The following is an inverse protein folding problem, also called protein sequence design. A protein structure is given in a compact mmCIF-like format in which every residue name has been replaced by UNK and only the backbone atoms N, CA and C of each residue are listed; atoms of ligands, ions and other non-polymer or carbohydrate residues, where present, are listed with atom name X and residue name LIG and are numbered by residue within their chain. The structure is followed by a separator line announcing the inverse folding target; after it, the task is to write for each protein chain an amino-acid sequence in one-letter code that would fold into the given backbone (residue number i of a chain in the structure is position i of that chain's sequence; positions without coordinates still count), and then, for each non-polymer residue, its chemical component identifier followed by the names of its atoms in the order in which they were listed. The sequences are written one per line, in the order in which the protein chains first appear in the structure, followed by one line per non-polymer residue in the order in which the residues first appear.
data_IF_191047055680
#
_entry.id   IF_191047055680
#
_cell.length_a   1.000
_cell.length_b   1.000
_cell.length_c   1.000
_cell.angle_alpha   90.00
_cell.angle_beta   90.00
_cell.angle_gamma   90.00
#
_symmetry.space_group_name_H-M   'P 1'
#
loop_
_entity.id
_entity.type
_entity.pdbx_description
1 polymer ?
#
# COMPACT_ATOMS: atom_id res chain seq x y z
N UNK A 1 -40.03 -47.34 79.26
CA UNK A 1 -41.07 -48.30 78.36
C UNK A 1 -41.75 -46.93 78.25
N UNK A 2 -41.28 -46.17 77.32
CA UNK A 2 -42.31 -45.27 75.97
C UNK A 2 -41.05 -45.01 74.77
N UNK A 3 -41.22 -45.57 73.70
CA UNK A 3 -40.54 -45.51 72.76
C UNK A 3 -40.80 -43.87 71.80
N UNK A 4 -40.46 -43.24 71.68
CA UNK A 4 -40.35 -41.79 71.14
C UNK A 4 -39.90 -42.02 69.64
N UNK A 5 -41.17 -42.37 68.94
CA UNK A 5 -41.21 -42.49 67.07
C UNK A 5 -40.61 -41.35 66.38
N UNK A 6 -38.93 -41.17 65.71
CA UNK A 6 -39.09 -40.88 65.36
C UNK A 6 -39.42 -40.25 64.21
N UNK A 7 -40.38 -39.45 63.84
CA UNK A 7 -40.63 -39.45 62.05
C UNK A 7 -40.21 -38.73 61.33
N UNK A 8 -38.95 -39.32 60.58
CA UNK A 8 -38.39 -38.84 59.63
C UNK A 8 -39.15 -38.43 58.26
N UNK A 9 -39.43 -36.79 58.41
CA UNK A 9 -40.00 -36.42 56.94
C UNK A 9 -38.84 -36.36 55.87
N UNK A 10 -38.91 -37.37 54.99
CA UNK A 10 -38.46 -36.86 53.69
C UNK A 10 -38.66 -35.76 53.19
N UNK A 11 -37.20 -34.93 53.07
CA UNK A 11 -37.65 -33.78 52.29
C UNK A 11 -37.30 -33.98 50.63
N UNK A 12 -38.71 -34.14 50.01
CA UNK A 12 -38.28 -34.19 48.57
C UNK A 12 -37.70 -32.64 48.03
N UNK A 13 -37.24 -32.91 46.80
CA UNK A 13 -36.07 -32.80 46.77
C UNK A 13 -36.78 -31.49 46.05
N UNK A 14 -36.38 -30.25 46.11
CA UNK A 14 -37.38 -28.99 45.04
C UNK A 14 -36.44 -28.88 43.91
N UNK A 15 -37.26 -28.84 42.76
CA UNK A 15 -36.42 -28.40 41.22
C UNK A 15 -35.41 -27.49 41.29
N UNK A 16 -34.08 -27.09 41.66
CA UNK A 16 -33.24 -25.73 41.45
C UNK A 16 -34.00 -25.56 39.54
N UNK A 17 -34.62 -24.02 39.87
CA UNK A 17 -34.84 -23.87 38.63
C UNK A 17 -33.45 -23.26 37.66
N UNK A 18 -33.60 -24.00 36.61
CA UNK A 18 -32.33 -24.07 36.03
C UNK A 18 -32.42 -22.91 35.14
N UNK A 19 -33.02 -22.13 35.07
CA UNK A 19 -33.26 -20.96 34.33
C UNK A 19 -31.88 -19.40 34.25
N UNK A 20 -31.33 -19.94 35.39
CA UNK A 20 -30.05 -18.67 35.14
C UNK A 20 -28.87 -19.24 34.59
N UNK A 21 -28.77 -20.69 33.55
CA UNK A 21 -27.51 -21.00 32.93
C UNK A 21 -28.06 -20.86 31.96
N UNK A 22 -29.32 -21.33 31.20
CA UNK A 22 -29.62 -20.66 29.87
C UNK A 22 -29.50 -19.46 29.51
N UNK A 23 -29.46 -18.66 30.25
CA UNK A 23 -29.26 -17.28 29.42
C UNK A 23 -28.15 -17.02 29.90
N UNK A 24 -26.85 -16.99 30.70
CA UNK A 24 -25.59 -17.15 30.32
C UNK A 24 -24.94 -17.51 28.89
N UNK A 25 -25.61 -19.16 29.11
CA UNK A 25 -25.35 -19.95 27.87
C UNK A 25 -25.51 -19.05 26.60
N UNK A 26 -27.32 -18.60 26.14
CA UNK A 26 -27.56 -18.14 25.13
C UNK A 26 -26.59 -16.73 25.11
N UNK A 27 -26.04 -15.75 26.10
CA UNK A 27 -25.58 -14.70 25.65
C UNK A 27 -24.45 -14.93 25.26
N UNK A 28 -23.61 -15.78 25.75
CA UNK A 28 -22.33 -16.38 25.10
C UNK A 28 -22.50 -17.29 23.95
N UNK A 29 -23.67 -17.80 23.37
CA UNK A 29 -23.37 -18.25 21.98
C UNK A 29 -23.56 -16.87 20.95
N UNK A 30 -24.95 -16.11 21.37
CA UNK A 30 -25.03 -14.75 20.71
C UNK A 30 -23.61 -14.08 20.53
N UNK A 31 -22.65 -13.67 21.75
CA UNK A 31 -21.36 -13.15 21.50
C UNK A 31 -20.63 -13.75 20.59
N UNK A 32 -20.31 -15.15 20.51
CA UNK A 32 -19.50 -15.83 19.75
C UNK A 32 -19.99 -15.45 18.02
N UNK A 33 -21.44 -15.71 17.73
CA UNK A 33 -22.30 -15.90 16.68
C UNK A 33 -21.81 -14.45 15.99
N UNK A 34 -22.02 -13.20 16.70
CA UNK A 34 -21.49 -11.49 16.44
C UNK A 34 -20.05 -11.34 16.40
N UNK A 35 -19.46 -12.15 17.23
CA UNK A 35 -18.00 -12.15 16.52
C UNK A 35 -17.50 -12.79 15.06
N UNK A 36 -18.24 -14.18 15.20
CA UNK A 36 -18.00 -15.14 13.75
C UNK A 36 -18.52 -14.18 12.40
N UNK A 37 -19.89 -13.72 12.99
CA UNK A 37 -20.28 -12.40 11.75
C UNK A 37 -19.56 -11.15 11.21
N UNK A 38 -18.73 -11.17 12.70
CA UNK A 38 -18.22 -10.01 12.04
C UNK A 38 -16.96 -9.57 11.11
N UNK A 39 -16.23 -11.09 11.12
CA UNK A 39 -15.12 -11.92 10.13
C UNK A 39 -15.54 -11.21 8.55
N UNK A 40 -17.01 -11.39 8.37
CA UNK A 40 -17.69 -11.21 6.75
C UNK A 40 -17.83 -9.67 6.58
N UNK A 41 -18.11 -8.72 7.95
CA UNK A 41 -17.89 -7.19 7.66
C UNK A 41 -16.69 -6.59 7.46
N UNK A 42 -15.31 -7.11 7.91
CA UNK A 42 -14.32 -7.11 7.77
C UNK A 42 -13.72 -7.15 5.77
N UNK A 43 -13.48 -6.04 4.97
CA UNK A 43 -13.40 -6.00 4.14
C UNK A 43 -12.04 -7.09 4.18
N UNK A 44 -11.94 -8.16 3.36
CA UNK A 44 -10.55 -8.68 3.26
C UNK A 44 -9.36 -7.95 2.91
N UNK A 45 -8.72 -6.82 3.55
CA UNK A 45 -7.58 -6.15 3.87
C UNK A 45 -6.45 -7.13 3.13
N UNK A 46 -6.27 -7.52 2.05
CA UNK A 46 -5.13 -8.56 1.39
C UNK A 46 -3.69 -7.24 2.25
N UNK A 47 -3.03 -8.18 2.78
CA UNK A 47 -1.66 -7.16 3.32
C UNK A 47 -1.23 -6.19 1.51
N UNK A 48 -1.25 -5.23 1.45
CA UNK A 48 -0.52 -4.85 0.24
C UNK A 48 0.86 -5.31 -0.15
N UNK A 49 1.16 -4.82 -1.09
CA UNK A 49 2.76 -5.91 -1.70
C UNK A 49 3.79 -5.31 -0.82
N UNK A 50 4.70 -5.90 -0.13
CA UNK A 50 6.04 -5.47 0.62
C UNK A 50 6.67 -4.35 -0.20
N UNK A 51 7.35 -3.64 0.30
CA UNK A 51 7.95 -2.60 -0.15
C UNK A 51 7.71 -1.71 -0.54
N UNK A 52 6.23 -1.87 -1.00
CA UNK A 52 5.38 -0.52 -2.27
C UNK A 52 5.08 0.64 -1.03
N UNK A 53 4.15 1.89 -1.86
CA UNK A 53 4.53 3.27 -0.69
C UNK A 53 3.37 3.03 0.09
N UNK A 54 2.50 1.85 -0.22
CA UNK A 54 0.81 1.52 0.87
C UNK A 54 1.74 -0.07 1.74
N UNK A 55 2.99 -0.21 1.70
CA UNK A 55 3.60 -1.40 2.62
C UNK A 55 3.06 -0.90 4.00
N UNK A 56 2.96 -2.04 5.04
CA UNK A 56 3.03 -1.42 6.30
C UNK A 56 4.25 -1.46 7.11
N UNK A 57 5.43 -1.80 6.19
CA UNK A 57 6.70 -2.02 6.44
C UNK A 57 7.30 -0.41 6.59
N UNK A 58 8.24 -0.27 6.83
CA UNK A 58 9.03 1.05 6.62
C UNK A 58 10.23 1.55 5.79
N UNK A 59 10.91 0.98 5.45
CA UNK A 59 11.17 0.43 3.88
C UNK A 59 10.81 0.66 2.98
N UNK A 60 11.81 0.67 1.81
CA UNK A 60 11.43 0.32 0.32
C UNK A 60 11.35 2.21 -0.10
N UNK A 61 9.78 1.93 -1.30
CA UNK A 61 9.37 3.07 -1.98
C UNK A 61 8.50 3.69 -0.85
N UNK A 62 8.37 3.36 0.38
CA UNK A 62 7.49 4.33 1.29
C UNK A 62 8.61 4.66 2.50
N UNK A 63 9.62 4.03 2.89
CA UNK A 63 10.48 4.89 3.02
C UNK A 63 11.54 6.40 2.09
N UNK A 64 11.14 6.76 0.71
CA UNK A 64 11.66 7.37 -0.22
C UNK A 64 10.21 8.76 0.23
N UNK A 65 8.92 7.70 0.36
CA UNK A 65 7.91 8.84 0.56
C UNK A 65 7.69 9.45 1.94
N UNK A 66 8.03 9.16 3.01
CA UNK A 66 8.55 9.63 4.10
C UNK A 66 9.64 10.18 4.10
N UNK A 67 10.41 10.65 3.73
CA UNK A 67 11.92 11.26 3.55
C UNK A 67 11.33 12.28 2.85
N UNK A 68 10.65 12.47 1.90
CA UNK A 68 10.14 13.30 1.14
C UNK A 68 9.15 13.86 1.99
N UNK A 69 8.39 13.90 2.25
CA UNK A 69 6.99 14.62 3.52
C UNK A 69 8.16 15.12 4.43
N UNK A 70 9.11 14.33 5.10
CA UNK A 70 9.89 15.47 6.03
C UNK A 70 10.83 16.48 5.33
N UNK A 71 11.40 16.12 4.61
CA UNK A 71 12.20 17.29 3.72
C UNK A 71 11.22 18.33 3.35
N UNK A 72 9.77 18.00 2.83
CA UNK A 72 8.99 18.74 2.29
C UNK A 72 8.81 19.81 2.88
N UNK A 73 8.13 19.23 4.36
CA UNK A 73 7.47 20.26 5.62
C UNK A 73 8.59 21.51 6.28
N UNK A 74 9.92 20.88 5.72
CA UNK A 74 11.48 21.22 6.62
C UNK A 74 11.71 22.70 5.58
N UNK A 75 10.62 22.53 4.02
CA UNK A 75 10.98 23.15 2.98
C UNK A 75 9.38 24.05 2.68
N UNK A 76 8.71 23.82 3.33
CA UNK A 76 6.81 24.13 3.28
C UNK A 76 6.42 23.95 2.18
N UNK A 77 6.91 22.74 1.29
CA UNK A 77 6.27 22.13 0.18
C UNK A 77 5.33 21.09 0.84
N UNK A 78 4.36 21.05 -0.08
CA UNK A 78 3.22 20.19 0.11
C UNK A 78 3.28 18.86 -0.38
N UNK A 79 3.50 18.01 0.42
CA UNK A 79 3.12 16.52 -0.40
C UNK A 79 2.44 15.90 0.39
N UNK A 80 1.50 15.05 -0.64
CA UNK A 80 0.35 14.25 -0.26
C UNK A 80 0.18 13.33 -0.97
N UNK A 81 -0.31 12.12 -0.32
CA UNK A 81 -1.00 10.98 -0.86
C UNK A 81 -2.04 11.24 -1.62
N UNK A 82 -2.50 11.17 -2.94
CA UNK A 82 -3.05 10.32 -3.78
C UNK A 82 -3.78 9.56 -3.15
N UNK A 83 -5.30 9.71 -2.95
CA UNK A 83 -6.45 8.37 -2.69
C UNK A 83 -7.96 8.68 -3.63
N UNK A 84 -7.28 9.82 -4.52
CA UNK A 84 -8.34 9.48 -5.01
C UNK A 84 -7.95 9.03 -6.90
N UNK A 85 -8.85 8.76 -7.84
CA UNK A 85 -8.62 7.86 -8.95
C UNK A 85 -7.84 9.16 -9.86
N UNK A 86 -6.84 8.68 -11.02
CA UNK A 86 -6.04 9.37 -11.30
C UNK A 86 -6.83 10.13 -12.56
N UNK A 87 -7.85 9.68 -12.83
CA UNK A 87 -9.27 10.40 -13.51
C UNK A 87 -9.53 12.03 -12.47
N UNK A 88 -9.66 11.70 -11.12
CA UNK A 88 -9.84 12.70 -10.43
C UNK A 88 -9.10 13.81 -9.98
N UNK A 89 -7.73 13.54 -9.87
CA UNK A 89 -6.53 13.80 -9.81
C UNK A 89 -6.16 14.80 -11.04
N UNK A 90 -5.76 14.35 -12.19
CA UNK A 90 -5.44 14.39 -13.44
C UNK A 90 -6.35 15.05 -14.14
N UNK A 91 -7.99 14.36 -14.14
CA UNK A 91 -8.82 14.17 -15.01
C UNK A 91 -10.32 15.16 -14.51
N UNK A 92 -9.94 15.99 -13.00
CA UNK A 92 -10.92 15.77 -12.14
C UNK A 92 -11.45 17.30 -12.49
N UNK A 93 -11.61 17.68 -14.04
CA UNK A 93 -11.79 18.82 -14.76
C UNK A 93 -12.47 18.06 -16.22
N UNK A 94 -13.29 18.36 -16.26
CA UNK A 94 -14.00 18.02 -17.26
C UNK A 94 -14.16 19.58 -18.28
N UNK A 95 -12.93 20.06 -18.72
CA UNK A 95 -12.43 21.12 -19.46
C UNK A 95 -11.17 21.59 -19.47
N UNK A 96 -10.24 20.80 -19.91
CA UNK A 96 -8.87 21.68 -20.73
C UNK A 96 -8.28 22.29 -19.53
N UNK A 97 -8.01 22.04 -18.63
CA UNK A 97 -7.54 22.70 -17.61
C UNK A 97 -7.29 21.13 -16.15
N UNK A 98 -5.65 21.06 -16.17
CA UNK A 98 -4.73 20.72 -15.04
C UNK A 98 -5.32 21.44 -13.83
N UNK A 99 -5.59 20.63 -13.09
CA UNK A 99 -6.32 21.38 -11.94
C UNK A 99 -5.23 22.48 -11.55
N UNK A 100 -5.53 23.96 -10.98
CA UNK A 100 -5.43 24.55 -10.34
C UNK A 100 -3.74 24.97 -9.33
N UNK A 101 -3.73 23.40 -8.59
CA UNK A 101 -2.64 23.13 -7.79
C UNK A 101 -1.60 22.81 -8.54
N UNK A 102 -1.97 22.18 -9.91
CA UNK A 102 -0.62 21.26 -10.37
C UNK A 102 -0.03 22.47 -11.68
N UNK A 103 -1.10 23.98 -12.06
CA UNK A 103 -0.24 25.34 -12.76
C UNK A 103 0.09 26.00 -11.93
N UNK A 104 0.96 26.00 -10.93
CA UNK A 104 1.99 26.76 -10.27
C UNK A 104 3.11 27.17 -10.78
N UNK A 105 3.38 28.46 -11.18
CA UNK A 105 4.38 28.87 -11.47
C UNK A 105 5.80 27.50 -11.45
N UNK A 106 5.83 27.03 -10.13
CA UNK A 106 6.44 25.80 -10.34
C UNK A 106 5.36 24.77 -10.81
N UNK A 107 5.60 23.94 -11.62
CA UNK A 107 4.66 22.63 -11.69
C UNK A 107 5.62 21.08 -11.01
N UNK A 108 4.11 21.08 -10.15
CA UNK A 108 4.76 20.09 -9.05
C UNK A 108 5.32 18.68 -9.38
N UNK A 109 6.10 18.00 -8.68
CA UNK A 109 6.18 16.53 -8.81
C UNK A 109 4.93 14.96 -8.87
N UNK A 110 5.07 14.80 -9.82
CA UNK A 110 3.64 13.44 -10.02
C UNK A 110 4.56 12.27 -9.52
N UNK A 111 4.16 11.32 -8.32
CA UNK A 111 5.17 10.86 -8.17
C UNK A 111 4.22 9.28 -7.99
N UNK A 112 4.54 8.32 -9.44
CA UNK A 112 3.95 7.25 -9.44
C UNK A 112 4.79 5.78 -9.11
N UNK A 113 5.07 5.88 -7.57
CA UNK A 113 5.64 4.83 -6.98
C UNK A 113 5.23 3.40 -6.31
N UNK A 114 4.90 2.70 -7.36
CA UNK A 114 4.39 1.83 -7.44
C UNK A 114 2.60 1.51 -6.92
N UNK A 115 1.98 2.24 -7.80
CA UNK A 115 0.74 2.63 -7.68
C UNK A 115 -0.43 1.43 -7.63
N UNK A 116 -1.18 1.12 -6.30
CA UNK A 116 -2.30 0.22 -6.53
C UNK A 116 -3.06 -0.35 -8.12
N UNK A 117 -3.37 0.77 -8.81
CA UNK A 117 -3.20 0.68 -10.05
C UNK A 117 -2.42 1.91 -10.71
N UNK A 118 -1.99 0.84 -12.09
CA UNK A 118 -1.14 2.11 -13.12
C UNK A 118 -2.53 3.02 -13.81
N UNK A 119 -2.37 4.28 -14.59
CA UNK A 119 -2.67 4.64 -15.11
C UNK A 119 -3.46 4.20 -16.17
N UNK A 120 -4.68 3.93 -16.94
CA UNK A 120 -5.39 3.86 -18.08
C UNK A 120 -4.29 4.47 -19.29
N UNK A 121 -5.14 3.95 -20.54
CA UNK A 121 -5.22 5.08 -21.60
C UNK A 121 -5.08 6.46 -21.33
N UNK A 122 -6.20 6.99 -20.77
CA UNK A 122 -6.78 8.16 -20.83
C UNK A 122 -5.84 9.17 -20.21
N UNK A 123 -6.16 8.78 -18.65
CA UNK A 123 -5.22 8.82 -17.70
C UNK A 123 -3.64 9.02 -18.33
N UNK A 124 -2.72 8.10 -18.92
CA UNK A 124 -1.54 8.35 -19.32
C UNK A 124 -1.42 9.73 -19.95
N UNK A 125 -2.27 9.81 -21.36
CA UNK A 125 -2.31 10.53 -22.17
C UNK A 125 -2.81 12.59 -21.53
N UNK A 126 -3.24 12.45 -20.60
CA UNK A 126 -3.72 13.36 -19.98
C UNK A 126 -2.16 13.98 -18.99
N UNK A 127 -1.55 12.51 -18.60
CA UNK A 127 -0.31 12.79 -17.72
C UNK A 127 0.60 13.28 -18.43
N UNK A 128 0.64 12.85 -19.35
CA UNK A 128 1.50 13.16 -21.02
C UNK A 128 1.83 14.42 -20.80
N UNK A 129 0.39 14.98 -21.38
CA UNK A 129 -0.12 16.32 -21.64
C UNK A 129 0.30 17.65 -20.56
N UNK A 130 0.46 16.94 -19.63
CA UNK A 130 0.94 17.65 -18.20
C UNK A 130 2.37 17.81 -18.16
N UNK A 131 3.06 16.76 -18.10
CA UNK A 131 4.73 17.00 -18.58
C UNK A 131 5.07 17.40 -19.80
N UNK A 132 4.48 17.31 -20.74
CA UNK A 132 4.80 18.14 -22.32
C UNK A 132 4.50 19.79 -21.51
N UNK A 133 3.58 20.03 -20.76
CA UNK A 133 4.04 21.72 -19.90
C UNK A 133 4.88 21.92 -19.04
N UNK A 134 5.64 21.18 -19.20
CA UNK A 134 6.70 21.54 -18.29
C UNK A 134 6.31 20.34 -16.46
N UNK A 135 5.80 19.93 -16.38
CA UNK A 135 4.89 18.52 -15.06
C UNK A 135 6.50 17.49 -15.06
N UNK A 136 6.85 17.15 -13.78
CA UNK A 136 7.68 16.13 -13.43
C UNK A 136 7.18 15.10 -12.97
N UNK A 137 7.33 13.57 -13.75
CA UNK A 137 7.04 12.94 -13.47
C UNK A 137 8.08 11.90 -12.94
N UNK A 138 7.72 11.12 -11.85
CA UNK A 138 9.02 10.17 -11.04
C UNK A 138 8.09 8.69 -11.18
N UNK A 139 8.90 8.07 -11.80
CA UNK A 139 8.45 6.45 -11.78
C UNK A 139 8.99 5.73 -11.23
N UNK A 140 8.35 4.56 -10.48
CA UNK A 140 9.26 3.64 -9.65
C UNK A 140 7.94 2.15 -9.64
N UNK A 141 8.38 1.20 -10.22
CA UNK A 141 7.60 -0.15 -10.72
C UNK A 141 7.45 -0.69 -9.33
N UNK A 142 6.02 -1.57 -9.66
CA UNK A 142 5.46 -2.15 -8.67
C UNK A 142 6.36 -3.28 -8.64
N UNK A 143 6.41 -4.56 -7.23
CA UNK A 143 6.97 -5.45 -7.55
C UNK A 143 6.35 -6.65 -7.91
N UNK A 144 4.69 -6.62 -8.11
CA UNK A 144 4.08 -7.88 -8.46
C UNK A 144 3.60 -7.48 -9.63
N UNK A 145 3.74 -6.53 -10.14
CA UNK A 145 3.42 -6.06 -11.67
C UNK A 145 4.52 -5.27 -12.59
N UNK A 146 5.67 -5.86 -12.29
CA UNK A 146 6.45 -5.37 -13.50
C UNK A 146 6.66 -5.47 -14.97
N UNK A 147 5.72 -5.64 -15.84
CA UNK A 147 5.68 -5.08 -16.98
C UNK A 147 4.77 -4.12 -17.55
N UNK A 148 5.07 -3.09 -17.10
CA UNK A 148 4.21 -1.84 -17.04
C UNK A 148 5.09 -1.34 -18.95
N UNK A 149 4.16 -1.01 -19.40
CA UNK A 149 5.44 -0.22 -20.48
C UNK A 149 4.26 0.72 -21.03
N UNK A 150 4.96 1.81 -21.07
CA UNK A 150 4.32 3.16 -21.43
C UNK A 150 5.35 3.23 -22.92
N UNK A 151 4.72 3.24 -24.54
CA UNK A 151 5.23 3.34 -25.20
C UNK A 151 5.39 4.78 -25.16
N UNK A 152 4.67 5.73 -24.87
CA UNK A 152 4.41 7.45 -25.70
C UNK A 152 5.85 8.31 -24.87
N UNK A 153 6.16 7.48 -23.71
CA UNK A 153 7.64 7.95 -23.30
C UNK A 153 8.76 6.82 -23.41
N UNK A 154 8.47 6.02 -24.05
CA UNK A 154 9.60 4.85 -23.96
C UNK A 154 9.85 4.16 -22.96
N UNK A 155 9.09 4.22 -21.68
CA UNK A 155 9.72 2.93 -20.42
C UNK A 155 8.97 1.80 -20.39
N UNK A 156 9.78 0.99 -19.95
CA UNK A 156 9.46 -0.41 -19.78
C UNK A 156 9.59 -0.75 -18.36
N UNK A 157 8.82 -1.05 -17.99
CA UNK A 157 9.48 -1.73 -16.42
C UNK A 157 9.55 -3.43 -16.88
N UNK A 158 10.69 -4.10 -16.20
CA UNK A 158 11.05 -5.72 -16.81
C UNK A 158 11.24 -5.89 -14.96
N UNK A 159 11.21 -7.40 -14.59
CA UNK A 159 11.33 -7.88 -13.81
C UNK A 159 13.01 -8.28 -13.56
N UNK A 160 13.70 -7.92 -12.61
CA UNK A 160 15.06 -8.27 -12.33
C UNK A 160 15.33 -9.78 -12.79
N UNK A 161 14.38 -10.83 -12.66
CA UNK A 161 14.78 -11.76 -12.93
C UNK A 161 15.35 -12.12 -14.43
N UNK A 162 14.47 -11.25 -15.63
CA UNK A 162 15.00 -11.47 -16.80
C UNK A 162 16.51 -10.66 -17.06
N UNK A 163 17.24 -10.35 -16.35
CA UNK A 163 18.54 -9.34 -16.35
C UNK A 163 19.65 -10.95 -16.62
N UNK A 164 19.49 -11.72 -16.38
CA UNK A 164 19.90 -12.80 -16.16
C UNK A 164 21.30 -12.87 -14.92
N UNK A 165 22.00 -14.13 -14.70
CA UNK A 165 22.67 -14.22 -13.00
C UNK A 165 24.28 -13.48 -13.05
N UNK A 166 23.92 -12.96 -14.14
CA UNK A 166 25.84 -12.29 -14.01
C UNK A 166 25.95 -11.16 -13.40
N UNK A 167 25.03 -10.39 -12.88
CA UNK A 167 25.50 -8.50 -12.55
C UNK A 167 24.74 -8.18 -11.28
N UNK A 168 24.04 -9.28 -10.61
CA UNK A 168 23.13 -8.85 -9.61
C UNK A 168 23.42 -9.39 -7.94
N UNK A 169 23.63 -8.58 -7.31
CA UNK A 169 23.41 -8.61 -6.17
C UNK A 169 21.98 -8.67 -5.57
N UNK A 170 21.30 -9.83 -6.10
CA UNK A 170 19.72 -10.01 -5.69
C UNK A 170 19.86 -10.72 -4.25
N UNK A 171 19.13 -10.36 -3.25
CA UNK A 171 19.21 -11.18 -1.82
C UNK A 171 18.34 -11.94 -2.52
N UNK A 172 18.29 -13.33 -1.31
CA UNK A 172 17.65 -14.69 -0.81
C UNK A 172 16.05 -14.19 -1.33
N UNK A 173 15.75 -13.03 -1.31
CA UNK A 173 14.25 -12.59 -1.77
C UNK A 173 13.98 -12.29 -3.05
N UNK A 174 15.10 -12.16 -4.40
CA UNK A 174 14.97 -11.78 -5.26
C UNK A 174 14.98 -10.12 -5.46
N UNK A 175 15.26 -9.70 -4.60
CA UNK A 175 15.13 -7.82 -4.27
C UNK A 175 16.57 -7.61 -4.63
N UNK A 176 16.73 -6.22 -5.03
CA UNK A 176 17.82 -5.39 -4.49
C UNK A 176 18.03 -4.04 -4.07
N UNK A 177 18.62 -3.74 -3.14
CA UNK A 177 18.39 -2.80 -2.00
C UNK A 177 19.87 -1.39 -2.37
N UNK A 178 18.92 -0.57 -2.68
CA UNK A 178 19.78 0.55 -2.92
C UNK A 178 19.80 1.77 -1.71
N UNK A 179 20.30 2.21 -1.23
CA UNK A 179 20.80 2.95 0.03
C UNK A 179 20.53 3.99 -0.12
N UNK A 180 19.52 4.87 0.09
CA UNK A 180 18.99 5.99 0.37
C UNK A 180 19.37 7.33 0.77
N UNK A 181 20.04 7.06 2.14
CA UNK A 181 20.90 8.05 3.04
C UNK A 181 22.59 7.12 2.89
N UNK A 182 23.72 8.28 3.22
CA UNK A 182 24.25 7.61 3.66
C UNK A 182 24.75 7.14 4.96
N UNK A 183 24.42 7.72 5.52
CA UNK A 183 24.18 7.30 6.91
C UNK A 183 22.40 6.57 7.41
N UNK A 184 22.63 5.75 7.76
CA UNK A 184 21.10 5.05 8.23
C UNK A 184 20.88 3.16 7.80
N UNK A 185 19.87 3.15 8.24
CA UNK A 185 19.08 1.73 7.31
C UNK A 185 17.74 2.10 6.52
N UNK A 186 17.96 3.03 5.93
CA UNK A 186 16.95 3.32 4.92
C UNK A 186 17.56 3.32 3.84
N UNK A 187 16.58 2.12 2.94
CA UNK A 187 16.87 1.41 1.38
C UNK A 187 15.63 1.70 0.96
N UNK A 188 16.07 2.00 -0.64
CA UNK A 188 15.15 1.70 -1.77
C UNK A 188 15.35 -0.07 -1.80
N UNK A 189 13.97 -0.69 -1.66
CA UNK A 189 13.83 -2.06 -2.85
C UNK A 189 12.71 -1.90 -3.83
N UNK A 190 13.46 -2.75 -4.72
CA UNK A 190 12.41 -3.06 -6.06
C UNK A 190 13.04 -4.37 -6.51
N UNK A 191 12.09 -5.03 -6.75
CA UNK A 191 12.03 -6.58 -7.86
C UNK A 191 12.34 -6.04 -9.49
N UNK A 192 12.19 -5.02 -9.57
CA UNK A 192 11.99 -4.75 -10.93
C UNK A 192 12.89 -3.87 -11.69
N UNK A 193 13.31 -3.19 -12.78
CA UNK A 193 13.98 -2.41 -13.53
C UNK A 193 13.45 -1.75 -14.67
N UNK A 194 13.82 -0.40 -14.78
CA UNK A 194 13.16 0.11 -15.49
C UNK A 194 14.17 0.83 -17.11
N UNK A 195 13.91 -0.06 -18.09
CA UNK A 195 14.26 0.57 -19.01
C UNK A 195 13.66 1.88 -19.85
N UNK A 196 14.36 3.01 -19.39
CA UNK A 196 13.76 4.38 -19.89
C UNK A 196 14.80 5.09 -20.87
N UNK A 197 15.68 5.11 -22.15
CA UNK A 197 16.97 5.48 -22.41
C UNK A 197 16.02 7.13 -22.39
N UNK A 198 15.12 7.93 -23.04
CA UNK A 198 14.51 9.19 -22.61
C UNK A 198 14.54 9.91 -21.21
N UNK A 199 14.99 9.22 -20.37
CA UNK A 199 14.19 9.61 -18.87
C UNK A 199 15.65 9.71 -17.55
N UNK A 200 15.69 10.35 -17.07
CA UNK A 200 16.80 10.53 -15.89
C UNK A 200 16.88 9.13 -14.99
N UNK A 201 17.69 8.14 -14.56
CA UNK A 201 17.63 7.85 -13.56
C UNK A 201 17.94 8.56 -12.31
N UNK A 202 17.09 7.99 -11.49
CA UNK A 202 16.50 8.64 -9.98
C UNK A 202 17.91 7.79 -9.22
N UNK A 203 17.11 6.13 -9.26
CA UNK A 203 17.54 5.33 -8.44
C UNK A 203 18.17 3.89 -9.14
N UNK A 204 19.46 4.12 -8.83
CA UNK A 204 20.10 2.91 -9.69
C UNK A 204 21.70 1.90 -8.42
N UNK A 205 21.38 0.67 -9.00
CA UNK A 205 22.38 -0.12 -8.46
C UNK A 205 23.12 -1.02 -9.31
N UNK A 206 23.84 -1.60 -9.40
CA UNK A 206 24.83 -1.99 -9.96
C UNK A 206 24.51 -1.65 -12.14
N UNK A 207 24.07 -0.60 -12.13
CA UNK A 207 23.71 0.00 -13.50
C UNK A 207 22.31 -0.02 -13.85
N UNK A 208 21.34 -0.51 -12.99
CA UNK A 208 20.15 -1.50 -13.21
C UNK A 208 19.55 -0.10 -12.51
N UNK A 209 18.63 0.47 -13.30
CA UNK A 209 17.94 1.65 -12.91
C UNK A 209 16.07 1.41 -12.16
N UNK A 210 15.98 1.88 -11.03
CA UNK A 210 14.87 1.33 -10.23
C UNK A 210 13.87 2.64 -10.54
N UNK A 211 14.00 3.84 -10.32
CA UNK A 211 13.07 4.81 -10.61
C UNK A 211 13.67 5.88 -11.82
N UNK A 212 13.23 6.42 -12.29
CA UNK A 212 13.30 7.68 -12.94
C UNK A 212 12.68 8.79 -12.86
N UNK A 213 12.96 10.08 -13.52
CA UNK A 213 12.00 11.42 -13.28
C UNK A 213 12.39 11.57 -14.94
N UNK A 214 11.05 12.02 -15.61
CA UNK A 214 10.73 12.30 -16.86
C UNK A 214 9.99 13.97 -16.83
N UNK A 215 10.40 14.45 -17.58
CA UNK A 215 10.09 16.12 -17.41
C UNK A 215 10.07 16.07 -19.02
#
# INVERSE_FOLDING_TARGET
MAEALFHERTREPTPVANRGRFTIDALWLTAILVAGSMQYWFPNVRPGVSHDSYSTEADGKKAFYLLLRQESEKRKLHVARSFYPLDQEVVGTSSRKIPDRLKLDNPPALCLLGPHRYPNAEEWTAILEWIQAGGTLVIAARDDHPHLKIPLVDITVRPLSELGEGDQVVDDSGLVRTTLVTEGNLYWESGAWIDAPKAQPLVQFGGTVQAVIQE
#
